data_IF_929314402997
#
_entry.id   IF_929314402997
#
_cell.length_a   1.000
_cell.length_b   1.000
_cell.length_c   1.000
_cell.angle_alpha   90.00
_cell.angle_beta   90.00
_cell.angle_gamma   90.00
#
_symmetry.space_group_name_H-M   'P 1'
#
loop_
_entity.id
_entity.type
_entity.pdbx_description
1 polymer ?
#
# COMPACT_ATOMS: atom_id res chain seq x y z
N UNK A 1 -31.46 -1.98 -70.32
CA UNK A 1 -31.59 -3.74 -70.57
C UNK A 1 -29.85 -3.53 -70.41
N UNK A 2 -29.45 -4.87 -69.92
CA UNK A 2 -28.05 -5.42 -69.87
C UNK A 2 -26.69 -4.38 -69.59
N UNK A 3 -26.26 -5.06 -68.13
CA UNK A 3 -25.22 -5.78 -67.28
C UNK A 3 -24.17 -5.58 -68.04
N UNK A 4 -22.89 -5.00 -67.69
CA UNK A 4 -21.45 -5.72 -67.56
C UNK A 4 -20.25 -4.90 -66.38
N UNK A 5 -19.51 -5.56 -66.16
CA UNK A 5 -18.72 -6.94 -65.62
C UNK A 5 -17.26 -5.82 -64.70
N UNK A 6 -17.26 -6.82 -63.78
CA UNK A 6 -15.94 -6.46 -62.39
C UNK A 6 -15.07 -7.40 -62.83
N UNK A 7 -13.84 -6.68 -62.54
CA UNK A 7 -12.49 -7.60 -61.83
C UNK A 7 -10.91 -6.82 -63.15
N UNK A 8 -9.99 -7.07 -62.70
CA UNK A 8 -9.22 -7.06 -61.49
C UNK A 8 -7.83 -6.08 -61.30
N UNK A 9 -7.97 -6.30 -60.40
CA UNK A 9 -6.36 -5.50 -59.86
C UNK A 9 -5.57 -6.34 -59.30
N UNK A 10 -3.58 -5.98 -59.98
CA UNK A 10 -3.07 -6.87 -59.12
C UNK A 10 -1.64 -6.21 -58.91
N UNK A 11 -1.17 -5.86 -58.00
CA UNK A 11 -0.20 -6.01 -56.89
C UNK A 11 1.12 -5.03 -57.73
N UNK A 12 1.72 -4.34 -57.07
CA UNK A 12 2.87 -4.11 -56.74
C UNK A 12 3.29 -3.33 -55.06
N UNK A 13 4.09 -4.17 -55.03
CA UNK A 13 4.48 -3.68 -53.08
C UNK A 13 5.75 -2.83 -53.69
N UNK A 14 5.52 -1.83 -52.11
CA UNK A 14 7.11 -1.15 -51.70
C UNK A 14 7.00 -0.89 -50.59
N UNK A 15 7.32 -0.71 -48.68
CA UNK A 15 8.11 -0.45 -48.06
C UNK A 15 7.32 0.84 -47.58
N UNK A 16 6.54 0.77 -46.01
CA UNK A 16 5.95 1.53 -45.37
C UNK A 16 7.91 1.23 -44.32
N UNK A 17 8.19 1.69 -44.20
CA UNK A 17 8.75 1.72 -42.96
C UNK A 17 8.43 2.32 -41.52
N UNK A 18 7.77 2.10 -40.69
CA UNK A 18 7.38 2.81 -40.09
C UNK A 18 8.38 2.54 -38.94
N UNK A 19 9.21 3.29 -38.86
CA UNK A 19 9.61 3.41 -37.26
C UNK A 19 8.49 3.13 -36.00
N UNK A 20 8.77 2.30 -35.35
CA UNK A 20 7.98 2.04 -34.59
C UNK A 20 9.11 3.35 -33.25
N UNK A 21 8.57 4.66 -33.06
CA UNK A 21 8.93 5.64 -32.13
C UNK A 21 8.07 5.22 -31.26
N UNK A 22 8.62 4.97 -29.76
CA UNK A 22 8.19 4.51 -29.07
C UNK A 22 7.15 5.39 -28.71
N UNK A 23 5.68 5.17 -28.16
CA UNK A 23 5.15 6.92 -27.58
C UNK A 23 5.57 7.06 -26.23
N UNK A 24 6.37 8.10 -26.31
CA UNK A 24 6.79 8.84 -25.30
C UNK A 24 5.40 9.23 -24.60
N UNK A 25 4.40 9.10 -23.72
CA UNK A 25 3.25 9.41 -23.48
C UNK A 25 4.16 10.71 -22.56
N UNK A 26 3.96 12.09 -23.56
CA UNK A 26 4.08 13.06 -22.67
C UNK A 26 3.09 13.81 -21.81
N UNK A 27 3.69 14.12 -20.22
CA UNK A 27 3.07 14.11 -19.15
C UNK A 27 2.11 15.33 -19.05
N UNK A 28 1.56 16.22 -19.65
CA UNK A 28 1.09 17.84 -19.81
C UNK A 28 0.00 17.58 -18.12
N UNK A 29 0.37 19.28 -17.52
CA UNK A 29 -0.34 19.42 -16.40
C UNK A 29 -2.03 18.98 -16.65
N UNK A 30 -2.29 19.95 -18.41
CA UNK A 30 -3.16 20.15 -18.58
C UNK A 30 -4.25 18.83 -19.06
N UNK A 31 -3.28 17.45 -19.15
CA UNK A 31 -3.86 16.22 -19.34
C UNK A 31 -4.03 15.38 -18.38
N UNK A 32 -3.47 15.87 -17.36
CA UNK A 32 -3.05 14.81 -15.58
C UNK A 32 -3.49 15.21 -14.46
N UNK A 33 -3.45 17.12 -14.81
CA UNK A 33 -3.56 17.82 -13.28
C UNK A 33 -5.03 18.63 -13.33
N UNK A 34 -5.13 18.71 -14.47
CA UNK A 34 -6.39 19.68 -14.50
C UNK A 34 -7.89 18.64 -15.09
N UNK A 35 -7.83 17.54 -15.59
CA UNK A 35 -8.62 16.68 -15.51
C UNK A 35 -8.99 16.32 -14.58
N UNK A 36 -8.48 16.17 -13.20
CA UNK A 36 -8.87 15.90 -11.94
C UNK A 36 -9.56 16.73 -11.34
N UNK A 37 -9.17 18.05 -11.27
CA UNK A 37 -9.74 18.71 -10.67
C UNK A 37 -10.79 19.95 -11.13
N UNK A 38 -11.77 20.71 -10.64
CA UNK A 38 -12.80 21.61 -10.90
C UNK A 38 -12.41 23.22 -11.41
N UNK A 39 -12.05 24.27 -12.19
CA UNK A 39 -11.68 25.07 -12.67
C UNK A 39 -11.40 25.76 -11.66
N UNK A 40 -12.13 25.78 -10.64
CA UNK A 40 -12.00 26.72 -9.07
C UNK A 40 -10.68 25.72 -8.52
N UNK A 41 -10.51 24.52 -8.56
CA UNK A 41 -9.16 24.26 -8.05
C UNK A 41 -7.78 25.36 -7.68
N UNK A 42 -7.52 25.31 -6.70
CA UNK A 42 -5.85 25.69 -6.67
C UNK A 42 -4.52 24.96 -7.28
N UNK A 43 -5.50 23.57 -8.10
CA UNK A 43 -4.18 22.87 -8.87
C UNK A 43 -5.01 23.33 -10.24
N UNK A 44 -5.87 23.94 -10.62
CA UNK A 44 -6.00 24.14 -11.82
C UNK A 44 -5.14 25.44 -12.44
N UNK A 45 -4.59 24.40 -14.15
CA UNK A 45 -3.86 25.46 -14.90
C UNK A 45 -4.37 26.73 -14.88
N UNK A 46 -5.44 26.74 -15.51
CA UNK A 46 -6.48 28.06 -15.75
C UNK A 46 -6.41 29.34 -15.21
N UNK A 47 -6.28 28.59 -13.50
CA UNK A 47 -5.64 29.94 -12.23
C UNK A 47 -4.42 30.46 -12.80
N UNK A 48 -4.43 32.04 -12.07
CA UNK A 48 -2.97 32.92 -12.50
C UNK A 48 -3.21 33.19 -10.83
N UNK A 49 -1.83 33.46 -10.75
CA UNK A 49 -1.24 33.82 -9.16
C UNK A 49 -2.14 32.92 -8.27
N UNK A 50 -2.23 33.53 -6.90
CA UNK A 50 -2.68 33.21 -5.79
C UNK A 50 -3.98 32.61 -5.59
N UNK A 51 -4.19 31.17 -5.71
CA UNK A 51 -5.20 30.94 -4.57
C UNK A 51 -5.57 30.83 -3.61
N UNK A 52 -6.41 31.47 -3.43
CA UNK A 52 -6.36 31.05 -1.63
C UNK A 52 -7.35 30.25 -0.89
N UNK A 53 -6.82 29.25 -0.61
CA UNK A 53 -7.74 28.31 0.31
C UNK A 53 -7.96 28.64 1.97
N UNK A 54 -9.16 28.07 2.32
CA UNK A 54 -9.86 28.66 4.11
C UNK A 54 -8.31 27.98 4.55
N UNK A 55 -7.79 27.06 4.54
CA UNK A 55 -6.73 26.42 5.54
C UNK A 55 -5.43 27.29 5.22
N UNK A 56 -5.06 27.59 4.23
CA UNK A 56 -4.04 28.61 3.73
C UNK A 56 -2.82 27.58 3.56
N UNK A 57 -2.72 26.92 3.50
CA UNK A 57 -1.41 25.90 3.63
C UNK A 57 -0.99 25.05 2.28
N UNK A 58 0.17 25.74 1.79
CA UNK A 58 0.75 25.59 0.86
C UNK A 58 0.27 25.87 -0.89
N UNK A 59 -0.60 27.26 -0.80
CA UNK A 59 -1.39 27.52 -1.36
C UNK A 59 -0.01 28.71 -2.44
N UNK A 60 1.44 29.00 -1.97
CA UNK A 60 2.62 29.48 -2.42
C UNK A 60 2.85 28.16 -3.68
N UNK A 61 3.61 27.81 -2.88
CA UNK A 61 3.76 26.50 -4.04
C UNK A 61 3.04 25.81 -4.64
N UNK A 62 1.68 25.71 -4.68
CA UNK A 62 0.88 25.03 -5.62
C UNK A 62 0.85 25.95 -7.20
N UNK A 63 1.38 27.80 -6.41
CA UNK A 63 1.02 28.95 -7.31
C UNK A 63 2.34 29.13 -7.76
N UNK A 64 3.43 28.67 -7.50
CA UNK A 64 4.70 28.89 -8.38
C UNK A 64 5.05 27.49 -9.55
N UNK A 65 4.61 26.09 -8.94
CA UNK A 65 4.20 25.31 -9.64
C UNK A 65 3.54 25.39 -10.69
N UNK A 66 1.96 25.91 -10.90
CA UNK A 66 1.54 26.52 -11.82
C UNK A 66 1.78 27.44 -12.74
N UNK A 67 2.82 28.36 -12.36
CA UNK A 67 3.26 29.39 -13.19
C UNK A 67 4.61 28.87 -13.67
N UNK A 68 5.75 27.84 -13.07
CA UNK A 68 6.54 27.15 -13.55
C UNK A 68 6.63 26.24 -14.81
N UNK A 69 4.94 25.44 -14.49
CA UNK A 69 4.66 24.70 -15.67
C UNK A 69 4.42 25.62 -17.11
N UNK A 70 3.61 26.75 -16.75
CA UNK A 70 3.29 27.22 -17.55
C UNK A 70 4.19 28.37 -18.61
N UNK A 71 4.93 28.00 -17.71
CA UNK A 71 6.60 29.10 -18.31
C UNK A 71 7.56 27.65 -19.50
N UNK A 72 7.49 26.52 -18.92
CA UNK A 72 8.20 25.57 -19.59
C UNK A 72 7.55 25.33 -21.01
N UNK A 73 8.42 24.39 -22.10
CA UNK A 73 8.29 24.09 -22.83
C UNK A 73 7.87 22.60 -22.91
N UNK A 74 8.57 21.43 -22.17
CA UNK A 74 7.72 20.86 -21.41
C UNK A 74 7.76 20.37 -19.96
N UNK A 75 7.04 20.21 -19.41
CA UNK A 75 6.37 20.23 -18.22
C UNK A 75 6.12 18.69 -17.84
N UNK A 76 6.72 18.10 -17.89
CA UNK A 76 6.38 16.47 -17.97
C UNK A 76 6.91 15.72 -16.52
N UNK A 77 7.85 16.79 -15.61
CA UNK A 77 8.52 16.33 -14.70
C UNK A 77 7.50 17.33 -13.83
N UNK A 78 7.16 18.35 -13.86
CA UNK A 78 6.31 19.17 -13.15
C UNK A 78 5.35 18.83 -12.58
N UNK A 79 4.55 18.37 -13.72
CA UNK A 79 3.49 17.66 -13.80
C UNK A 79 3.48 16.23 -13.27
N UNK A 80 4.11 15.25 -12.95
CA UNK A 80 4.74 14.07 -12.72
C UNK A 80 4.44 14.60 -11.12
N UNK A 81 5.45 15.54 -10.62
CA UNK A 81 5.66 16.19 -9.23
C UNK A 81 4.33 16.31 -8.86
N UNK A 82 3.74 17.24 -9.69
CA UNK A 82 2.48 17.90 -9.13
C UNK A 82 1.10 17.12 -8.92
N UNK A 83 1.31 16.00 -9.72
CA UNK A 83 0.45 14.63 -9.64
C UNK A 83 0.43 14.39 -8.50
N UNK A 84 1.50 13.81 -8.33
CA UNK A 84 1.69 13.29 -7.16
C UNK A 84 1.46 14.54 -5.49
N UNK A 85 2.10 15.20 -5.78
CA UNK A 85 1.75 16.23 -4.33
C UNK A 85 0.43 15.95 -4.03
N UNK A 86 -0.39 16.23 -5.58
CA UNK A 86 -1.92 16.57 -5.32
C UNK A 86 -2.69 15.30 -4.67
N UNK A 87 -2.33 14.40 -5.48
CA UNK A 87 -2.65 13.42 -4.75
C UNK A 87 -2.19 13.16 -3.50
N UNK A 88 -0.73 13.11 -2.35
CA UNK A 88 -0.82 13.38 -1.27
C UNK A 88 -0.95 14.28 -0.12
N UNK A 89 -2.11 15.34 -0.91
CA UNK A 89 -2.97 16.12 -0.38
C UNK A 89 -3.97 15.69 -0.12
N UNK A 90 -4.62 15.55 -1.62
CA UNK A 90 -6.17 15.04 -1.91
C UNK A 90 -6.76 14.99 -0.03
N UNK A 91 -6.43 13.86 0.35
CA UNK A 91 -7.11 13.44 2.21
C UNK A 91 -7.47 14.59 2.60
N UNK A 92 -6.40 15.45 2.50
CA UNK A 92 -6.47 16.89 3.09
C UNK A 92 -7.46 18.07 2.59
N UNK A 93 -7.10 18.52 1.86
CA UNK A 93 -8.01 19.00 0.59
C UNK A 93 -9.36 19.01 0.44
N UNK A 94 -9.71 17.42 0.49
CA UNK A 94 -11.03 17.54 0.75
C UNK A 94 -11.78 17.17 1.64
N UNK A 95 -11.00 17.18 3.25
CA UNK A 95 -11.39 17.37 4.23
C UNK A 95 -12.32 18.84 4.59
N UNK A 96 -13.66 18.30 4.99
CA UNK A 96 -14.04 20.04 5.55
C UNK A 96 -14.48 20.60 6.78
N UNK A 97 -13.68 19.49 7.63
CA UNK A 97 -13.14 19.66 9.36
C UNK A 97 -12.17 20.07 9.24
N UNK A 98 -12.10 21.79 10.03
CA UNK A 98 -11.00 22.29 10.22
C UNK A 98 -10.66 21.83 11.36
N UNK A 99 -10.93 21.30 12.39
CA UNK A 99 -10.46 20.41 13.36
C UNK A 99 -9.34 19.39 12.97
N UNK A 100 -9.70 18.42 11.80
CA UNK A 100 -9.30 17.45 11.75
C UNK A 100 -8.36 18.00 10.35
N UNK A 101 -8.57 18.75 10.31
CA UNK A 101 -7.19 19.58 9.17
C UNK A 101 -6.18 20.34 9.86
N UNK A 102 -6.25 20.66 11.31
CA UNK A 102 -5.55 21.64 12.13
C UNK A 102 -4.20 20.26 12.75
N UNK A 103 -5.31 19.27 13.01
CA UNK A 103 -4.44 17.67 13.66
C UNK A 103 -3.24 17.65 12.92
N UNK A 104 -3.82 17.28 11.75
CA UNK A 104 -2.74 16.90 10.56
C UNK A 104 -1.63 18.05 10.04
N UNK A 105 -1.48 19.23 11.08
CA UNK A 105 -0.38 20.24 10.69
C UNK A 105 0.70 19.67 10.10
N UNK A 106 1.28 18.92 11.35
CA UNK A 106 2.44 18.51 11.44
C UNK A 106 3.39 17.59 10.26
N UNK A 107 2.30 16.96 9.79
CA UNK A 107 2.45 15.86 9.08
C UNK A 107 1.92 16.56 7.23
N UNK A 108 1.22 17.50 6.95
CA UNK A 108 0.85 18.15 5.74
C UNK A 108 2.31 19.44 5.73
N UNK A 109 2.99 20.12 7.05
CA UNK A 109 4.29 21.09 6.85
C UNK A 109 5.35 19.72 6.43
N UNK A 110 5.44 18.75 7.04
CA UNK A 110 6.36 17.95 6.78
C UNK A 110 6.40 17.79 5.23
N UNK A 111 5.67 17.12 4.15
CA UNK A 111 5.07 17.17 2.72
C UNK A 111 5.33 18.50 2.60
N UNK A 112 4.60 19.35 2.84
CA UNK A 112 5.19 20.69 2.02
C UNK A 112 6.45 21.36 1.66
N UNK A 113 6.86 21.17 2.84
CA UNK A 113 8.81 21.34 3.28
C UNK A 113 9.63 20.61 2.09
N UNK A 114 9.37 19.39 2.61
CA UNK A 114 9.68 18.39 1.11
C UNK A 114 9.41 18.56 -0.36
N UNK A 115 8.26 18.74 0.00
CA UNK A 115 8.06 19.55 -1.81
C UNK A 115 8.59 20.57 -2.42
N UNK A 116 8.92 21.60 -1.42
CA UNK A 116 9.17 23.06 -1.47
C UNK A 116 10.53 22.80 -2.35
N UNK A 117 11.10 22.08 -0.97
CA UNK A 117 12.85 21.60 -1.41
C UNK A 117 12.81 20.62 -3.00
N UNK A 118 11.84 19.73 -3.06
CA UNK A 118 12.07 18.76 -4.31
C UNK A 118 11.76 19.77 -5.38
N UNK A 119 10.54 20.61 -5.72
CA UNK A 119 10.54 21.50 -6.66
C UNK A 119 11.68 22.37 -6.82
N UNK A 120 12.27 23.20 -6.12
CA UNK A 120 13.04 23.93 -6.53
C UNK A 120 14.52 23.20 -6.79
N UNK A 121 14.82 21.98 -6.61
CA UNK A 121 15.51 21.38 -6.85
C UNK A 121 14.91 21.08 -8.38
N UNK A 122 14.40 20.38 -8.86
CA UNK A 122 13.30 20.31 -10.01
C UNK A 122 13.55 21.80 -11.11
N UNK A 123 13.62 22.33 -10.48
CA UNK A 123 13.74 23.80 -11.28
C UNK A 123 15.07 24.59 -10.94
N UNK A 124 16.14 23.74 -10.41
CA UNK A 124 17.74 24.10 -10.04
C UNK A 124 17.55 25.72 -9.57
N UNK A 125 17.11 25.86 -8.50
CA UNK A 125 16.38 26.70 -7.80
C UNK A 125 17.51 26.66 -6.54
N UNK A 126 17.75 25.49 -5.96
CA UNK A 126 17.61 25.34 -4.46
C UNK A 126 18.61 25.86 -3.57
N UNK A 127 20.27 26.33 -4.33
CA UNK A 127 20.87 26.87 -4.09
C UNK A 127 21.05 28.48 -4.17
N UNK A 128 19.77 29.34 -4.39
CA UNK A 128 19.57 30.06 -4.78
C UNK A 128 18.79 30.97 -3.58
N UNK A 129 18.56 32.05 -3.65
CA UNK A 129 17.57 33.14 -2.42
C UNK A 129 16.08 32.71 -2.59
N UNK A 130 15.69 31.94 -3.97
CA UNK A 130 14.27 31.79 -3.91
C UNK A 130 14.06 30.29 -3.05
N UNK A 131 14.82 29.60 -2.55
CA UNK A 131 14.76 28.92 -1.42
C UNK A 131 14.16 28.92 -0.11
N UNK A 132 14.83 30.44 0.12
CA UNK A 132 14.97 31.21 1.62
C UNK A 132 13.13 31.83 1.23
N UNK A 133 13.01 32.41 0.28
CA UNK A 133 11.56 33.06 0.09
C UNK A 133 10.76 31.77 -0.27
N UNK A 134 10.60 31.28 -0.76
CA UNK A 134 9.60 29.81 -0.66
C UNK A 134 9.50 29.27 0.43
N UNK A 135 10.02 29.18 1.28
CA UNK A 135 10.38 28.78 2.91
C UNK A 135 9.76 29.72 3.81
N UNK A 136 10.08 30.87 3.19
CA UNK A 136 9.40 32.33 3.89
C UNK A 136 7.90 32.10 3.71
N UNK A 137 7.37 31.74 2.47
CA UNK A 137 5.96 31.80 2.08
C UNK A 137 5.03 30.85 3.15
N UNK A 138 5.73 29.81 2.89
CA UNK A 138 5.03 28.61 3.99
C UNK A 138 5.26 29.05 5.10
N UNK A 139 5.99 29.76 5.89
CA UNK A 139 6.06 30.19 7.34
C UNK A 139 5.28 31.59 7.61
N UNK A 140 5.00 32.29 6.50
CA UNK A 140 4.03 33.24 5.91
C UNK A 140 2.43 32.43 6.58
N UNK A 141 2.06 31.39 5.92
CA UNK A 141 0.65 30.51 5.22
C UNK A 141 0.54 30.21 6.87
N UNK A 142 1.56 29.60 7.47
CA UNK A 142 1.47 28.85 8.95
C UNK A 142 0.90 29.75 9.93
N UNK A 143 1.48 31.21 9.88
CA UNK A 143 1.11 31.90 10.43
C UNK A 143 -0.16 32.55 10.47
N UNK A 144 -0.78 32.82 9.49
CA UNK A 144 -2.10 33.20 8.87
C UNK A 144 -2.77 32.12 9.35
N UNK A 145 -3.13 30.92 8.86
CA UNK A 145 -3.37 29.55 9.28
C UNK A 145 -3.57 29.45 11.02
N UNK A 146 -2.26 29.71 11.92
CA UNK A 146 -2.64 29.90 13.25
C UNK A 146 -4.00 30.98 13.97
N UNK A 147 -3.98 31.80 13.39
CA UNK A 147 -4.53 32.86 13.54
C UNK A 147 -5.92 32.93 13.41
N UNK A 148 -6.43 32.14 12.05
CA UNK A 148 -7.53 31.84 11.93
C UNK A 148 -8.13 30.75 12.64
N UNK A 149 -7.27 29.84 13.43
CA UNK A 149 -7.59 28.95 14.42
C UNK A 149 -7.77 29.67 15.84
N UNK A 150 -7.14 30.42 16.19
CA UNK A 150 -7.35 31.25 17.13
C UNK A 150 -8.19 32.11 17.67
N UNK A 151 -8.85 32.91 16.21
CA UNK A 151 -10.15 33.31 16.10
C UNK A 151 -11.30 32.60 16.61
N UNK A 152 -11.04 31.15 15.65
CA UNK A 152 -11.99 30.30 16.19
C UNK A 152 -12.26 30.22 16.86
N UNK A 153 -11.29 29.59 18.20
CA UNK A 153 -11.32 29.05 19.70
C UNK A 153 -12.23 30.10 20.37
N UNK A 154 -11.91 31.40 20.00
CA UNK A 154 -12.68 32.69 20.56
C UNK A 154 -13.85 32.80 20.41
N UNK A 155 -14.39 32.74 19.34
CA UNK A 155 -15.69 32.69 18.40
C UNK A 155 -17.40 32.49 19.74
N UNK A 156 -16.88 31.08 19.78
CA UNK A 156 -17.60 30.25 20.78
C UNK A 156 -17.63 28.99 21.17
N UNK A 157 -18.36 28.29 22.27
CA UNK A 157 -18.30 27.11 22.43
C UNK A 157 -18.82 25.89 21.64
N UNK A 158 -20.51 26.91 20.93
CA UNK A 158 -21.37 26.45 19.99
C UNK A 158 -20.50 26.18 18.33
N UNK A 159 -19.36 26.63 17.79
CA UNK A 159 -18.58 26.36 17.11
C UNK A 159 -17.94 25.27 17.49
N UNK A 160 -17.09 25.27 18.57
CA UNK A 160 -16.12 23.87 18.70
C UNK A 160 -17.32 22.67 18.95
N UNK A 161 -18.49 23.32 19.88
CA UNK A 161 -19.54 21.97 19.87
C UNK A 161 -19.37 20.99 18.51
N UNK A 162 -20.49 22.01 17.28
CA UNK A 162 -20.27 21.40 16.37
C UNK A 162 -19.26 21.15 15.50
N UNK A 163 -18.34 22.07 15.70
CA UNK A 163 -16.90 21.29 14.66
C UNK A 163 -16.39 19.74 15.28
N UNK A 164 -16.43 19.56 17.24
CA UNK A 164 -16.51 17.93 17.54
C UNK A 164 -17.19 17.14 17.25
N UNK A 165 -18.47 17.67 16.60
CA UNK A 165 -19.00 15.94 16.44
C UNK A 165 -19.64 15.22 17.84
N UNK A 166 -19.46 13.78 17.40
CA UNK A 166 -20.35 12.91 18.51
C UNK A 166 -18.35 12.51 19.19
N UNK A 167 -18.71 11.39 19.83
CA UNK A 167 -17.69 11.04 20.72
C UNK A 167 -16.50 10.19 19.91
N UNK A 168 -16.79 9.23 18.71
CA UNK A 168 -16.02 8.71 17.98
C UNK A 168 -15.18 10.16 17.55
N UNK A 169 -15.90 11.03 16.70
CA UNK A 169 -14.98 12.32 15.92
C UNK A 169 -13.75 12.98 17.02
N UNK A 170 -14.75 13.07 18.66
CA UNK A 170 -13.69 13.58 19.37
C UNK A 170 -12.65 12.46 19.66
N UNK A 171 -12.58 11.56 20.24
CA UNK A 171 -11.74 10.26 20.07
C UNK A 171 -10.37 10.02 18.86
N UNK A 172 -11.55 10.34 17.50
CA UNK A 172 -10.42 10.65 16.49
C UNK A 172 -9.54 11.69 16.39
N UNK A 173 -10.27 13.41 17.03
CA UNK A 173 -9.13 14.86 17.05
C UNK A 173 -8.16 14.51 18.46
N UNK A 174 -8.64 14.02 19.23
CA UNK A 174 -8.26 13.74 20.57
C UNK A 174 -6.96 13.06 20.21
N UNK A 175 -6.99 11.66 19.86
CA UNK A 175 -5.98 10.81 19.86
C UNK A 175 -5.02 11.25 18.46
N UNK A 176 -5.52 11.89 17.41
CA UNK A 176 -4.82 12.07 16.63
C UNK A 176 -3.75 13.74 16.84
N UNK A 177 -4.02 14.21 17.52
CA UNK A 177 -3.67 15.37 18.49
C UNK A 177 -2.03 14.94 19.55
N UNK A 178 -2.67 13.45 20.03
CA UNK A 178 -1.79 13.11 21.26
C UNK A 178 -0.64 12.55 20.14
N UNK A 179 -1.13 11.82 19.26
CA UNK A 179 0.51 10.89 18.33
C UNK A 179 1.26 12.40 17.60
N UNK A 180 0.25 13.31 17.07
CA UNK A 180 1.16 14.53 16.60
C UNK A 180 1.81 15.12 17.18
N UNK A 181 1.73 15.02 18.53
CA UNK A 181 2.77 15.90 19.79
C UNK A 181 4.00 15.21 19.77
N UNK A 182 3.65 13.76 20.25
CA UNK A 182 4.91 13.04 19.72
C UNK A 182 5.94 12.52 18.71
N UNK A 183 5.07 12.67 18.04
CA UNK A 183 5.97 12.22 16.30
C UNK A 183 6.40 13.99 15.45
N UNK A 184 5.66 14.98 15.98
CA UNK A 184 6.17 16.26 15.22
C UNK A 184 6.52 17.36 16.08
N UNK A 185 7.09 16.77 17.06
CA UNK A 185 7.67 17.97 18.45
C UNK A 185 8.76 19.08 17.72
N UNK A 186 9.99 18.26 17.02
CA UNK A 186 10.44 19.22 16.33
C UNK A 186 10.37 19.95 14.51
N UNK A 187 9.47 19.79 14.62
CA UNK A 187 8.60 20.57 13.10
C UNK A 187 7.31 21.45 13.50
N UNK A 188 6.85 21.42 14.70
CA UNK A 188 5.90 22.29 14.99
C UNK A 188 6.50 23.50 16.14
N UNK A 189 5.69 24.67 15.66
CA UNK A 189 6.29 25.35 16.20
C UNK A 189 5.84 26.03 17.32
N UNK A 190 6.30 26.79 18.26
CA UNK A 190 5.61 27.15 19.56
C UNK A 190 4.00 27.87 19.74
N UNK A 191 3.82 28.35 18.55
CA UNK A 191 2.24 28.88 18.44
C UNK A 191 1.53 27.98 17.84
N UNK A 192 1.98 26.78 16.96
CA UNK A 192 1.41 25.37 16.45
C UNK A 192 0.70 24.58 17.52
N UNK A 193 1.87 24.46 18.20
CA UNK A 193 1.91 24.05 19.73
C UNK A 193 0.66 24.20 20.88
N UNK A 194 1.10 25.86 21.07
CA UNK A 194 0.17 25.75 21.70
C UNK A 194 -1.66 26.41 21.32
N UNK A 195 -2.11 26.80 20.12
CA UNK A 195 -2.97 26.82 19.53
C UNK A 195 -3.49 24.66 19.12
N UNK A 196 -3.09 23.60 18.95
CA UNK A 196 -2.88 22.39 19.41
C UNK A 196 -3.92 21.97 20.72
N UNK A 197 -2.45 22.53 21.62
CA UNK A 197 -2.74 22.17 23.09
C UNK A 197 -4.34 23.01 23.53
N UNK A 198 -4.18 24.12 23.00
CA UNK A 198 -5.87 24.80 23.47
C UNK A 198 -6.81 24.17 22.63
N UNK A 199 -7.10 23.55 22.00
CA UNK A 199 -7.83 22.47 21.34
C UNK A 199 -7.58 21.13 21.95
N UNK A 200 -7.02 20.86 22.10
CA UNK A 200 -6.79 19.38 23.00
C UNK A 200 -7.10 19.67 24.22
N UNK A 201 -7.03 20.55 24.81
CA UNK A 201 -7.67 20.98 26.72
C UNK A 201 -9.27 21.38 26.61
N UNK A 202 -8.96 21.82 25.67
CA UNK A 202 -10.54 22.30 25.45
C UNK A 202 -12.20 21.08 25.39
N UNK A 203 -11.30 20.26 23.81
CA UNK A 203 -11.48 18.95 23.68
C UNK A 203 -11.95 17.90 25.01
N UNK A 204 -10.48 17.91 25.85
CA UNK A 204 -11.03 16.88 26.95
C UNK A 204 -11.89 17.75 28.12
N UNK A 205 -12.15 18.58 28.36
CA UNK A 205 -12.68 19.63 29.16
C UNK A 205 -14.51 19.59 28.57
N UNK A 206 -14.36 19.27 27.77
CA UNK A 206 -16.36 19.12 27.19
C UNK A 206 -16.31 17.93 26.92
N UNK A 207 -15.52 16.63 26.69
CA UNK A 207 -16.14 15.32 26.51
C UNK A 207 -15.65 14.78 27.39
N UNK A 208 -16.33 13.46 27.81
CA UNK A 208 -15.64 12.74 28.90
C UNK A 208 -14.78 11.59 28.40
N UNK A 209 -14.15 12.14 27.18
CA UNK A 209 -12.84 11.49 26.26
C UNK A 209 -12.10 10.97 27.08
N UNK A 210 -10.84 9.94 27.27
CA UNK A 210 -9.61 10.00 27.56
C UNK A 210 -9.01 9.49 26.70
N UNK A 211 -8.13 9.93 25.91
CA UNK A 211 -6.67 8.70 25.05
C UNK A 211 -5.82 7.95 25.85
N UNK A 212 -6.21 6.93 25.31
CA UNK A 212 -4.98 5.90 26.27
C UNK A 212 -3.67 6.24 25.70
N UNK A 213 -2.64 5.05 26.14
CA UNK A 213 -1.66 5.17 25.79
C UNK A 213 -1.65 4.69 24.41
N UNK A 214 -0.92 5.30 23.23
CA UNK A 214 -1.10 4.94 21.45
C UNK A 214 -0.22 3.73 21.74
N UNK A 215 -0.59 2.44 20.60
CA UNK A 215 0.38 1.58 20.85
C UNK A 215 1.54 2.14 19.67
N UNK A 216 2.67 1.43 19.75
CA UNK A 216 3.73 1.55 18.63
C UNK A 216 3.60 1.85 17.43
N UNK A 217 2.79 0.85 16.91
CA UNK A 217 2.60 0.37 15.79
C UNK A 217 0.87 1.79 15.39
N UNK A 218 0.42 2.69 15.92
CA UNK A 218 -0.38 3.49 15.48
C UNK A 218 0.49 4.63 14.25
N UNK A 219 -1.22 4.99 13.29
CA UNK A 219 -0.24 6.27 12.70
C UNK A 219 -1.22 6.36 11.95
N UNK A 220 -1.17 7.86 11.64
CA UNK A 220 -2.72 8.22 11.13
C UNK A 220 -2.40 8.70 9.72
N UNK A 221 -1.51 8.24 9.26
CA UNK A 221 -1.75 8.75 7.68
C UNK A 221 -0.96 7.79 7.02
N UNK A 222 -1.41 6.75 6.17
CA UNK A 222 -0.86 5.61 4.72
C UNK A 222 0.56 6.00 4.48
N UNK A 223 0.44 7.93 3.81
CA UNK A 223 1.44 8.05 2.57
C UNK A 223 2.77 8.59 3.36
N UNK A 224 3.29 7.85 4.17
CA UNK A 224 4.19 8.37 5.18
C UNK A 224 5.29 7.18 4.50
N UNK A 225 4.58 6.09 3.86
CA UNK A 225 5.34 4.56 3.32
C UNK A 225 5.64 4.45 2.09
N UNK A 226 5.10 5.43 1.34
CA UNK A 226 5.35 5.56 -0.56
C UNK A 226 4.64 4.95 -1.25
N UNK A 227 5.01 4.17 -2.34
CA UNK A 227 4.46 3.86 -3.21
C UNK A 227 4.06 2.30 -3.19
N UNK A 228 4.95 1.57 -2.41
CA UNK A 228 4.77 0.12 -2.53
C UNK A 228 3.76 -0.06 -1.15
N UNK A 229 2.87 0.86 -0.82
CA UNK A 229 1.88 1.01 0.69
C UNK A 229 0.52 1.04 0.14
N UNK A 230 -0.01 -0.05 0.70
CA UNK A 230 -1.23 -0.22 0.46
C UNK A 230 -2.30 0.35 2.11
N UNK A 231 -3.38 1.35 2.08
CA UNK A 231 -4.27 1.31 2.84
C UNK A 231 -5.37 0.50 2.58
N UNK A 232 -6.00 -0.07 3.85
CA UNK A 232 -7.09 -0.69 3.51
C UNK A 232 -8.03 -0.58 4.52
N UNK A 233 -9.29 -0.08 4.59
CA UNK A 233 -10.11 0.13 5.39
C UNK A 233 -10.67 -1.15 6.18
N UNK A 234 -10.69 -1.37 7.53
CA UNK A 234 -11.61 -2.01 8.48
C UNK A 234 -13.10 -1.60 9.34
N UNK A 235 -13.46 -2.46 9.26
CA UNK A 235 -15.03 -2.52 10.08
C UNK A 235 -14.69 -2.06 11.16
N UNK A 236 -14.62 -0.95 12.11
CA UNK A 236 -14.65 -0.72 13.20
C UNK A 236 -13.54 -0.90 14.45
N UNK A 237 -13.13 -0.15 15.28
CA UNK A 237 -12.07 0.13 16.07
C UNK A 237 -11.51 -1.54 16.57
N UNK A 238 -12.39 -2.39 17.49
CA UNK A 238 -12.02 -3.32 17.89
C UNK A 238 -11.64 -4.14 17.02
N UNK A 239 -11.91 -3.74 15.72
CA UNK A 239 -11.92 -5.20 14.69
C UNK A 239 -10.03 -4.82 14.43
N UNK A 240 -10.07 -3.88 14.15
CA UNK A 240 -8.66 -2.68 13.63
C UNK A 240 -7.60 -3.40 14.75
N UNK A 241 -7.92 -3.29 15.97
CA UNK A 241 -7.04 -3.39 17.17
C UNK A 241 -6.75 -4.98 17.25
N UNK A 242 -7.82 -5.78 17.05
CA UNK A 242 -7.51 -6.94 17.09
C UNK A 242 -6.84 -7.77 16.29
N UNK A 243 -6.68 -7.02 14.76
CA UNK A 243 -6.07 -8.01 14.02
C UNK A 243 -4.86 -7.37 13.95
N UNK A 244 -4.46 -5.90 14.17
CA UNK A 244 -3.18 -5.00 14.24
C UNK A 244 -1.98 -5.50 15.53
N UNK A 245 -2.47 -5.77 17.08
CA UNK A 245 -2.17 -6.92 17.69
C UNK A 245 -1.68 -8.44 17.19
N UNK A 246 -2.25 -8.81 16.86
CA UNK A 246 -1.59 -10.18 15.93
C UNK A 246 -0.33 -10.42 15.10
N UNK A 247 -0.05 -8.85 14.10
CA UNK A 247 0.55 -8.81 13.45
C UNK A 247 1.45 -7.72 13.36
N UNK A 248 1.65 -6.71 13.98
CA UNK A 248 2.46 -5.72 14.27
C UNK A 248 3.99 -6.25 14.92
N UNK A 249 3.57 -7.32 15.80
CA UNK A 249 5.12 -7.72 15.86
C UNK A 249 5.63 -9.19 14.57
N UNK A 250 5.31 -9.33 14.10
CA UNK A 250 5.95 -9.90 13.04
C UNK A 250 6.88 -9.30 11.92
N UNK A 251 7.67 -10.10 11.94
CA UNK A 251 8.79 -10.22 10.68
C UNK A 251 9.23 -11.12 10.48
N UNK A 252 9.13 -11.65 9.00
CA UNK A 252 9.60 -12.44 7.96
C UNK A 252 8.80 -12.01 6.83
N UNK A 253 10.33 -12.93 5.95
CA UNK A 253 10.17 -12.58 4.38
C UNK A 253 8.97 -13.37 3.41
N UNK A 254 7.97 -14.01 4.46
CA UNK A 254 6.70 -14.67 3.99
C UNK A 254 5.44 -14.42 4.64
N UNK A 255 6.23 -12.96 5.57
CA UNK A 255 4.46 -12.27 6.42
C UNK A 255 4.79 -11.04 6.03
N UNK A 256 3.39 -10.73 5.43
CA UNK A 256 3.51 -9.39 4.48
C UNK A 256 3.76 -8.64 5.70
N UNK A 257 4.41 -7.74 5.41
CA UNK A 257 5.07 -6.03 6.27
C UNK A 257 3.79 -5.73 6.47
N UNK A 258 4.17 -5.16 7.96
CA UNK A 258 2.90 -4.07 8.57
C UNK A 258 3.62 -2.90 8.22
N UNK A 259 2.69 -1.81 8.18
CA UNK A 259 3.37 -0.18 8.37
C UNK A 259 2.41 0.38 9.43
N UNK A 260 1.66 0.01 9.97
CA UNK A 260 0.83 0.64 10.89
C UNK A 260 -0.61 0.64 10.65
N UNK A 261 -1.26 1.32 11.58
CA UNK A 261 -2.76 1.44 11.46
C UNK A 261 -3.70 2.60 11.98
N UNK A 262 -4.59 3.02 11.70
CA UNK A 262 -5.40 3.92 12.73
C UNK A 262 -6.49 3.04 13.32
N UNK A 263 -7.17 2.71 14.62
CA UNK A 263 -8.16 2.60 14.96
C UNK A 263 -9.38 3.23 15.30
N UNK A 264 -9.17 4.44 15.42
CA UNK A 264 -10.40 5.57 15.52
C UNK A 264 -10.76 6.34 14.31
N UNK A 265 -11.77 6.99 14.19
CA UNK A 265 -12.65 7.35 13.24
C UNK A 265 -13.02 6.64 12.06
N UNK A 266 -12.15 6.82 10.91
CA UNK A 266 -12.15 6.17 9.71
C UNK A 266 -11.19 4.43 9.82
N UNK A 267 -11.40 3.95 10.60
CA UNK A 267 -10.28 2.53 10.75
C UNK A 267 -9.39 2.31 9.47
N UNK A 268 -8.44 1.94 9.52
CA UNK A 268 -7.56 1.29 8.35
C UNK A 268 -6.25 0.73 8.76
N UNK A 269 -5.33 -0.20 8.05
CA UNK A 269 -4.56 -0.56 8.18
C UNK A 269 -3.59 -0.02 6.71
N UNK A 270 -2.17 0.22 7.07
CA UNK A 270 -1.48 0.39 6.11
C UNK A 270 -0.50 -0.90 6.13
N UNK A 271 0.36 -1.49 4.83
CA UNK A 271 0.65 -2.47 4.60
C UNK A 271 1.81 -2.55 3.32
N UNK A 272 2.55 -3.51 3.33
CA UNK A 272 3.10 -3.48 2.05
C UNK A 272 1.88 -3.74 0.49
N UNK A 273 2.35 -3.53 -0.55
CA UNK A 273 1.44 -3.78 -1.40
C UNK A 273 1.68 -4.88 -2.33
N UNK A 274 0.60 -5.82 -2.42
CA UNK A 274 0.85 -7.42 -2.76
C UNK A 274 -0.09 -7.25 -4.19
N UNK A 275 -0.27 -8.19 -4.74
CA UNK A 275 -1.04 -9.29 -5.43
C UNK A 275 -1.68 -10.58 -5.25
N UNK A 276 -2.68 -10.54 -5.43
CA UNK A 276 -3.33 -12.06 -4.97
C UNK A 276 -2.27 -13.41 -5.76
N UNK A 277 -2.54 -14.47 -5.26
CA UNK A 277 -0.90 -15.12 -5.42
C UNK A 277 -1.65 -15.93 -7.54
N UNK A 278 -3.05 -15.78 -7.57
CA UNK A 278 -3.40 -16.48 -8.97
C UNK A 278 -3.40 -15.31 -9.66
N UNK A 279 -2.52 -14.00 -9.54
CA UNK A 279 -2.53 -13.47 -10.60
C UNK A 279 -1.88 -13.71 -12.02
N UNK A 280 -0.96 -15.00 -11.75
CA UNK A 280 -0.30 -15.61 -12.85
C UNK A 280 -0.34 -16.61 -13.02
N UNK A 281 0.34 -17.21 -13.56
CA UNK A 281 1.25 -18.97 -13.54
C UNK A 281 1.44 -18.92 -12.14
N UNK A 282 0.71 -19.47 -11.11
CA UNK A 282 1.44 -19.75 -9.62
C UNK A 282 2.24 -21.17 -9.76
N UNK A 283 4.09 -20.55 -9.58
CA UNK A 283 4.74 -21.38 -8.99
C UNK A 283 4.92 -22.36 -8.22
N UNK A 284 5.21 -23.39 -7.69
CA UNK A 284 4.95 -24.21 -6.45
C UNK A 284 5.73 -23.60 -5.50
N UNK A 285 6.85 -22.96 -5.61
CA UNK A 285 8.11 -22.01 -5.20
C UNK A 285 7.28 -20.82 -4.46
N UNK A 286 6.24 -20.44 -4.85
CA UNK A 286 5.42 -19.14 -4.38
C UNK A 286 4.38 -19.80 -2.86
N UNK A 287 3.67 -20.58 -3.25
CA UNK A 287 2.83 -21.53 -2.47
C UNK A 287 3.98 -21.78 -1.04
N UNK A 288 4.57 -22.50 -1.39
CA UNK A 288 6.03 -23.13 -0.45
C UNK A 288 6.36 -21.62 0.77
N UNK A 289 6.90 -21.03 -0.23
CA UNK A 289 7.03 -19.19 0.64
C UNK A 289 5.66 -18.63 1.80
N UNK A 290 4.16 -19.38 0.99
CA UNK A 290 3.45 -18.67 1.75
C UNK A 290 3.58 -20.04 3.01
N UNK A 291 3.58 -21.50 2.67
CA UNK A 291 3.22 -22.02 3.32
C UNK A 291 4.73 -21.85 4.71
N UNK A 292 5.81 -21.13 4.13
CA UNK A 292 6.99 -20.74 5.48
C UNK A 292 6.35 -19.65 5.71
N UNK A 293 5.26 -18.96 5.87
CA UNK A 293 4.85 -17.82 6.46
C UNK A 293 3.39 -18.26 7.42
N UNK A 294 3.00 -19.29 7.09
CA UNK A 294 2.04 -20.10 8.00
C UNK A 294 3.16 -20.84 8.80
N UNK A 295 3.76 -21.44 8.89
CA UNK A 295 4.64 -22.55 10.07
C UNK A 295 5.19 -21.12 11.11
N UNK A 296 6.10 -20.24 10.32
CA UNK A 296 5.99 -18.98 10.96
C UNK A 296 5.30 -18.95 12.49
N UNK A 297 3.88 -18.77 11.72
CA UNK A 297 3.05 -17.70 12.48
C UNK A 297 2.17 -18.95 13.60
N UNK A 298 2.33 -20.24 13.18
CA UNK A 298 1.93 -21.16 14.04
C UNK A 298 3.24 -21.26 15.36
N UNK A 299 4.98 -21.16 14.78
CA UNK A 299 5.71 -21.29 16.23
C UNK A 299 5.41 -20.42 17.06
N UNK A 300 4.50 -19.07 16.26
CA UNK A 300 4.48 -17.75 17.51
C UNK A 300 2.88 -18.00 18.14
N UNK A 301 2.32 -19.28 18.17
CA UNK A 301 1.18 -19.40 18.56
C UNK A 301 -0.07 -18.48 18.22
N UNK A 302 0.21 -18.37 16.63
CA UNK A 302 -0.67 -17.59 15.91
C UNK A 302 -1.65 -18.68 15.02
N UNK A 303 -2.87 -18.66 14.49
CA UNK A 303 -3.76 -19.66 13.63
C UNK A 303 -4.19 -18.39 12.89
N UNK A 304 -4.73 -18.63 11.94
CA UNK A 304 -5.77 -17.94 11.16
C UNK A 304 -6.65 -18.52 11.23
N UNK A 305 -7.47 -17.26 11.10
CA UNK A 305 -9.46 -17.98 11.49
C UNK A 305 -9.97 -18.21 10.41
N UNK A 306 -9.88 -17.46 9.26
CA UNK A 306 -10.47 -17.73 7.51
C UNK A 306 -9.56 -18.01 6.77
N UNK A 307 -8.34 -18.89 6.68
CA UNK A 307 -7.77 -18.54 5.66
C UNK A 307 -8.03 -19.57 4.37
N UNK A 308 -7.88 -18.65 3.75
CA UNK A 308 -8.30 -19.04 1.53
C UNK A 308 -7.10 -18.03 0.87
N UNK A 309 -7.49 -18.30 -0.62
CA UNK A 309 -6.68 -17.72 -1.68
C UNK A 309 -6.95 -16.13 -1.27
N UNK A 310 -7.48 -15.18 -0.96
CA UNK A 310 -6.89 -14.06 -0.65
C UNK A 310 -6.20 -13.58 0.30
N UNK A 311 -5.75 -14.67 0.88
CA UNK A 311 -4.85 -14.42 2.16
C UNK A 311 -3.07 -15.08 2.00
N UNK A 312 -3.15 -15.74 0.38
CA UNK A 312 -1.92 -15.97 -0.22
C UNK A 312 -1.67 -15.24 -1.22
N UNK A 313 -0.58 -14.79 -1.38
CA UNK A 313 -0.03 -12.52 -1.76
C UNK A 313 1.30 -13.22 -2.16
N UNK A 314 1.44 -12.49 -3.45
CA UNK A 314 2.82 -12.07 -3.64
C UNK A 314 3.53 -10.60 -3.84
N UNK A 315 4.66 -10.42 -3.17
CA UNK A 315 5.27 -9.53 -3.66
C UNK A 315 5.80 -8.87 -5.17
N UNK A 316 5.80 -8.16 -5.27
CA UNK A 316 6.52 -7.64 -6.40
C UNK A 316 7.68 -7.21 -6.33
N UNK A 317 7.82 -6.37 -5.29
CA UNK A 317 9.34 -5.87 -4.26
C UNK A 317 10.20 -7.20 -4.41
N UNK A 318 9.73 -7.82 -3.31
CA UNK A 318 10.72 -9.38 -2.89
C UNK A 318 10.69 -10.20 -4.10
N UNK A 319 9.70 -10.91 -4.57
CA UNK A 319 9.34 -11.66 -5.62
C UNK A 319 9.51 -13.01 -5.42
N UNK A 320 8.15 -12.73 -4.18
CA UNK A 320 8.00 -13.87 -3.13
C UNK A 320 6.87 -14.16 -3.16
N UNK A 321 6.24 -15.32 -2.49
CA UNK A 321 5.10 -15.77 -2.29
C UNK A 321 5.09 -15.37 -0.34
N UNK A 322 4.26 -14.58 -0.16
CA UNK A 322 3.91 -14.37 1.29
C UNK A 322 2.61 -14.54 1.66
N UNK A 323 2.24 -15.00 3.32
CA UNK A 323 1.22 -15.05 4.12
C UNK A 323 0.36 -13.68 4.52
N UNK A 324 -0.79 -13.38 4.51
CA UNK A 324 -1.50 -12.10 4.73
C UNK A 324 -1.56 -12.27 5.90
N UNK A 325 -0.83 -10.94 7.20
CA UNK A 325 -1.15 -11.16 8.44
C UNK A 325 -3.14 -10.61 9.09
N UNK A 326 -3.66 -10.35 8.08
CA UNK A 326 -5.38 -10.06 8.50
C UNK A 326 -5.82 -11.65 8.63
N UNK A 327 -6.82 -11.31 9.61
CA UNK A 327 -7.69 -12.47 10.37
C UNK A 327 -6.33 -13.70 11.21
N UNK A 328 -5.39 -13.00 11.11
CA UNK A 328 -4.08 -13.84 12.32
C UNK A 328 -5.44 -13.56 13.93
N UNK A 329 -4.92 -14.74 14.36
CA UNK A 329 -5.75 -14.46 16.37
C UNK A 329 -4.89 -15.38 16.92
N UNK A 330 -4.73 -15.38 18.77
CA UNK A 330 -4.08 -15.80 18.61
C UNK A 330 -4.75 -17.23 19.53
N UNK A 331 -3.71 -18.05 19.56
CA UNK A 331 -4.53 -19.80 20.16
C UNK A 331 -4.64 -19.16 21.44
N UNK A 332 -6.04 -19.48 21.78
CA UNK A 332 -6.94 -19.39 22.60
C UNK A 332 -6.95 -20.68 23.69
N UNK A 333 -6.25 -21.34 24.69
CA UNK A 333 -5.90 -22.75 25.10
C UNK A 333 -7.87 -23.40 25.79
N UNK A 334 -8.32 -22.41 25.89
CA UNK A 334 -9.54 -22.67 26.54
C UNK A 334 -10.58 -23.89 26.11
N UNK A 335 -10.69 -24.94 26.37
CA UNK A 335 -10.63 -26.27 26.58
C UNK A 335 -12.26 -26.50 26.08
N UNK A 336 -12.83 -26.02 25.48
CA UNK A 336 -14.53 -26.13 24.99
C UNK A 336 -14.79 -26.32 23.46
N UNK A 337 -14.38 -25.61 22.77
CA UNK A 337 -14.58 -25.57 21.44
C UNK A 337 -13.38 -26.81 20.62
N UNK A 338 -13.93 -27.88 20.12
CA UNK A 338 -12.83 -28.05 19.02
C UNK A 338 -13.02 -27.39 17.64
N UNK A 339 -14.26 -26.90 17.54
CA UNK A 339 -14.05 -25.90 16.38
C UNK A 339 -13.69 -24.84 16.21
N UNK A 340 -12.93 -24.18 17.17
CA UNK A 340 -11.74 -23.25 16.90
C UNK A 340 -10.86 -23.26 16.34
N UNK A 341 -10.14 -21.75 15.55
CA UNK A 341 -8.94 -21.73 14.85
C UNK A 341 -7.91 -22.85 15.63
N UNK A 342 -7.41 -23.21 14.48
CA UNK A 342 -6.69 -24.25 14.92
C UNK A 342 -5.52 -24.47 13.81
N UNK A 343 -4.11 -24.90 14.44
CA UNK A 343 -3.20 -25.37 13.40
C UNK A 343 -3.80 -26.53 12.46
N UNK A 344 -4.56 -27.45 12.72
CA UNK A 344 -5.05 -28.41 11.73
C UNK A 344 -6.15 -27.84 10.61
N UNK A 345 -6.87 -26.56 11.51
CA UNK A 345 -8.04 -26.37 10.53
C UNK A 345 -7.15 -25.41 9.35
N UNK A 346 -5.85 -24.50 9.76
CA UNK A 346 -5.60 -23.60 8.77
C UNK A 346 -4.79 -24.77 7.89
N UNK A 347 -4.23 -25.81 8.18
CA UNK A 347 -3.80 -26.67 7.05
C UNK A 347 -4.65 -27.14 5.96
N UNK A 348 -6.30 -27.82 6.62
CA UNK A 348 -6.96 -27.54 6.06
C UNK A 348 -7.48 -26.25 5.10
N UNK A 349 -7.71 -25.53 5.20
CA UNK A 349 -8.22 -24.39 4.69
C UNK A 349 -6.83 -23.96 3.60
N UNK A 350 -5.70 -24.52 4.10
CA UNK A 350 -4.89 -24.15 2.97
C UNK A 350 -4.95 -25.35 1.88
N UNK A 351 -4.96 -26.61 2.38
CA UNK A 351 -4.91 -27.28 1.24
C UNK A 351 -6.66 -26.95 0.06
N UNK A 352 -7.55 -26.48 1.02
CA UNK A 352 -8.64 -25.99 -0.17
C UNK A 352 -8.39 -24.54 -0.60
N UNK A 353 -7.60 -23.86 -0.09
CA UNK A 353 -6.63 -22.62 -0.99
C UNK A 353 -5.60 -23.52 -2.41
N UNK A 354 -5.41 -24.17 -1.68
CA UNK A 354 -4.38 -24.76 -2.96
C UNK A 354 -4.96 -25.63 -3.86
N UNK A 355 -5.95 -26.21 -3.86
CA UNK A 355 -7.30 -27.09 -4.70
C UNK A 355 -7.83 -25.63 -5.70
N UNK A 356 -8.38 -24.55 -4.80
CA UNK A 356 -9.00 -23.73 -5.67
C UNK A 356 -7.84 -22.70 -6.90
N UNK A 357 -7.03 -22.94 -6.16
CA UNK A 357 -5.76 -22.00 -7.03
C UNK A 357 -5.28 -23.02 -8.66
N UNK A 358 -5.77 -24.85 -8.81
CA UNK A 358 -5.15 -25.56 -9.31
C UNK A 358 -6.37 -25.26 -10.19
N UNK A 359 -7.25 -25.13 -9.61
CA UNK A 359 -8.80 -25.42 -10.60
C UNK A 359 -8.90 -23.77 -10.93
N UNK A 360 -8.06 -22.74 -10.62
CA UNK A 360 -7.70 -21.49 -11.28
C UNK A 360 -7.08 -21.32 -12.69
N UNK A 361 -5.48 -21.94 -12.28
CA UNK A 361 -4.97 -21.97 -13.24
C UNK A 361 -5.08 -23.14 -14.59
N UNK A 362 -6.21 -24.30 -14.20
CA UNK A 362 -6.82 -25.35 -15.22
C UNK A 362 -7.73 -24.38 -16.28
N UNK A 363 -8.17 -23.52 -15.82
CA UNK A 363 -9.13 -22.43 -16.50
C UNK A 363 -8.96 -22.06 -17.28
N UNK A 364 -7.39 -21.41 -17.19
CA UNK A 364 -6.70 -20.23 -17.69
C UNK A 364 -5.55 -20.51 -18.68
N UNK A 365 -5.70 -21.96 -18.98
CA UNK A 365 -4.88 -22.70 -19.93
C UNK A 365 -6.09 -23.73 -21.05
N UNK A 366 -7.20 -23.85 -20.50
CA UNK A 366 -7.97 -24.52 -21.41
C UNK A 366 -9.33 -23.76 -22.35
N UNK A 367 -9.44 -24.89 -23.41
CA UNK A 367 -10.80 -24.46 -23.79
C UNK A 367 -11.75 -24.64 -23.57
N UNK A 368 -13.22 -23.52 -23.02
CA UNK A 368 -14.29 -23.68 -22.48
C UNK A 368 -14.71 -25.18 -22.40
N UNK A 369 -14.48 -25.78 -22.55
CA UNK A 369 -15.66 -27.27 -22.94
C UNK A 369 -15.26 -28.29 -22.20
N UNK A 370 -14.46 -27.85 -20.76
CA UNK A 370 -14.12 -29.34 -19.93
C UNK A 370 -14.11 -28.48 -18.44
N UNK A 371 -15.01 -28.72 -17.95
CA UNK A 371 -14.76 -29.04 -16.02
C UNK A 371 -16.41 -28.10 -15.21
N UNK A 372 -16.59 -29.03 -14.48
CA UNK A 372 -17.77 -28.62 -13.61
C UNK A 372 -18.03 -27.17 -13.55
N UNK A 373 -19.50 -26.88 -13.33
CA UNK A 373 -19.97 -25.21 -13.35
C UNK A 373 -18.91 -24.18 -12.21
N UNK A 374 -18.53 -23.53 -12.59
CA UNK A 374 -17.83 -23.10 -11.23
C UNK A 374 -18.63 -22.77 -9.90
N UNK A 375 -19.69 -22.83 -10.22
CA UNK A 375 -20.96 -23.26 -9.09
C UNK A 375 -20.53 -24.45 -7.85
N UNK A 376 -20.31 -25.50 -8.91
CA UNK A 376 -19.74 -26.84 -7.80
C UNK A 376 -18.84 -26.51 -7.33
N UNK A 377 -17.96 -26.27 -7.79
CA UNK A 377 -16.20 -25.78 -6.79
C UNK A 377 -16.58 -25.04 -6.04
N UNK A 378 -17.06 -23.81 -5.80
CA UNK A 378 -17.70 -23.09 -4.89
C UNK A 378 -18.56 -23.26 -3.56
N UNK A 379 -19.42 -24.53 -4.29
CA UNK A 379 -20.29 -25.45 -3.11
C UNK A 379 -19.42 -26.08 -2.41
N UNK A 380 -18.42 -26.82 -3.29
CA UNK A 380 -17.61 -27.94 -2.38
C UNK A 380 -16.63 -27.09 -1.43
N UNK A 381 -16.21 -25.92 -1.86
CA UNK A 381 -15.10 -25.36 -0.96
C UNK A 381 -15.92 -24.41 0.24
N UNK A 382 -17.65 -24.31 -0.02
CA UNK A 382 -18.00 -23.74 1.01
C UNK A 382 -18.59 -24.70 2.19
N UNK A 383 -18.35 -26.01 1.75
CA UNK A 383 -18.66 -27.22 2.26
C UNK A 383 -17.48 -27.78 2.95
N UNK A 384 -16.48 -27.15 2.71
CA UNK A 384 -14.82 -27.72 3.38
C UNK A 384 -14.19 -29.02 2.37
N UNK A 385 -14.94 -29.62 1.64
CA UNK A 385 -14.71 -30.95 1.32
C UNK A 385 -13.87 -31.02 -0.09
N UNK A 386 -13.24 -31.83 -0.27
CA UNK A 386 -12.66 -31.67 -1.14
C UNK A 386 -13.54 -33.11 -2.60
N UNK A 387 -13.65 -33.26 -4.11
CA UNK A 387 -14.35 -33.74 -4.78
C UNK A 387 -13.78 -35.45 -4.48
N UNK A 388 -15.10 -36.26 -4.70
CA UNK A 388 -14.71 -37.57 -4.48
C UNK A 388 -13.39 -38.47 -5.08
N UNK A 389 -13.47 -37.86 -6.21
CA UNK A 389 -12.13 -38.41 -7.23
C UNK A 389 -11.56 -37.63 -7.44
N UNK A 390 -10.25 -37.88 -7.75
CA UNK A 390 -9.16 -36.68 -8.62
C UNK A 390 -9.52 -36.21 -9.46
N UNK A 391 -9.92 -34.80 -10.15
CA UNK A 391 -9.72 -34.17 -11.09
C UNK A 391 -8.56 -34.37 -11.95
N UNK A 392 -9.03 -34.11 -13.45
CA UNK A 392 -7.84 -34.33 -14.62
C UNK A 392 -7.38 -33.83 -14.36
N UNK A 393 -7.41 -32.68 -14.15
CA UNK A 393 -6.27 -31.08 -13.98
C UNK A 393 -5.31 -31.31 -12.42
N UNK A 394 -5.35 -32.45 -11.45
CA UNK A 394 -4.58 -32.00 -10.58
C UNK A 394 -3.87 -33.47 -10.73
N UNK A 395 -2.70 -33.43 -10.77
CA UNK A 395 -1.51 -34.47 -10.66
C UNK A 395 -1.76 -35.00 -9.87
N UNK A 396 -1.01 -36.48 -9.64
CA UNK A 396 -1.07 -37.63 -9.16
C UNK A 396 -0.30 -37.49 -7.60
N UNK A 397 0.58 -36.82 -7.89
CA UNK A 397 1.41 -35.90 -6.23
C UNK A 397 0.56 -34.87 -5.74
N UNK A 398 -0.09 -33.59 -6.22
CA UNK A 398 -0.53 -32.95 -5.81
C UNK A 398 -1.78 -33.49 -5.29
N UNK A 399 -2.41 -34.36 -5.97
CA UNK A 399 -3.85 -34.96 -5.03
C UNK A 399 -3.21 -35.60 -3.92
N UNK A 400 -2.24 -36.55 -3.60
CA UNK A 400 -2.31 -36.71 -2.76
C UNK A 400 -1.86 -36.00 -1.50
N UNK A 401 -1.10 -35.16 -1.94
CA UNK A 401 -1.17 -33.60 -0.72
C UNK A 401 -1.99 -33.60 -0.51
N UNK A 402 -2.95 -32.63 -1.30
CA UNK A 402 -4.02 -32.20 -1.15
C UNK A 402 -5.25 -33.54 -0.09
N UNK A 403 -4.92 -34.92 -0.15
CA UNK A 403 -5.67 -35.20 0.79
C UNK A 403 -5.23 -35.59 2.23
N UNK A 404 -3.89 -35.62 2.03
CA UNK A 404 -3.14 -35.33 3.17
C UNK A 404 -3.73 -34.27 4.07
N UNK A 405 -3.35 -33.04 3.83
CA UNK A 405 -4.27 -31.99 3.76
C UNK A 405 -5.86 -31.80 4.53
N UNK A 406 -6.17 -32.14 3.90
CA UNK A 406 -8.04 -32.31 3.82
C UNK A 406 -8.43 -33.64 4.19
N UNK A 407 -7.75 -34.23 5.36
CA UNK A 407 -8.23 -35.27 5.92
C UNK A 407 -9.33 -34.86 7.26
N UNK A 408 -10.63 -35.65 6.78
CA UNK A 408 -12.03 -34.90 7.68
C UNK A 408 -11.52 -35.32 9.34
N UNK A 409 -10.93 -36.02 9.90
CA UNK A 409 -10.13 -36.20 11.48
C UNK A 409 -8.83 -35.00 11.21
N UNK A 410 -9.32 -34.28 11.95
CA UNK A 410 -7.84 -32.82 12.51
C UNK A 410 -6.40 -33.99 12.20
N UNK A 411 -6.70 -35.02 13.65
CA UNK A 411 -5.45 -35.63 14.00
C UNK A 411 -4.92 -36.76 13.20
N UNK A 412 -5.56 -37.18 11.72
CA UNK A 412 -4.56 -37.71 10.43
C UNK A 412 -4.22 -36.79 9.26
N UNK A 413 -4.98 -35.27 9.14
CA UNK A 413 -4.12 -34.16 9.11
C UNK A 413 -2.70 -34.31 8.74
N UNK A 414 -2.03 -33.98 7.57
CA UNK A 414 -0.82 -34.17 7.21
C UNK A 414 0.00 -32.73 8.48
N UNK A 415 1.14 -33.34 8.59
CA UNK A 415 1.83 -32.21 9.70
C UNK A 415 2.59 -30.95 8.66
N UNK A 416 2.29 -29.53 9.24
CA UNK A 416 2.86 -28.94 8.65
C UNK A 416 4.46 -28.56 7.64
N UNK A 417 5.18 -29.36 8.90
CA UNK A 417 6.41 -30.06 8.40
C UNK A 417 6.32 -30.68 7.39
N UNK A 418 5.37 -31.73 7.36
CA UNK A 418 5.04 -32.63 5.96
C UNK A 418 4.72 -31.92 4.86
N UNK A 419 4.43 -31.24 5.72
CA UNK A 419 3.28 -30.67 4.05
C UNK A 419 4.42 -29.29 3.01
N UNK A 420 5.56 -28.37 4.16
CA UNK A 420 6.55 -28.43 3.35
C UNK A 420 7.53 -28.84 2.71
N UNK A 421 8.00 -30.18 3.16
CA UNK A 421 8.35 -31.09 2.81
C UNK A 421 8.04 -31.60 1.51
N UNK A 422 6.49 -31.34 1.11
CA UNK A 422 5.84 -32.23 -0.18
C UNK A 422 5.76 -31.04 -0.95
N UNK A 423 5.27 -29.85 -0.67
CA UNK A 423 5.74 -28.24 -1.12
C UNK A 423 6.92 -28.20 -2.24
N UNK A 424 7.80 -28.52 -1.17
CA UNK A 424 9.31 -28.18 -1.48
C UNK A 424 10.01 -28.93 -2.73
N UNK A 425 9.41 -30.48 -2.66
CA UNK A 425 9.29 -31.37 -3.51
C UNK A 425 8.64 -31.02 -5.51
N UNK A 426 7.10 -30.41 -4.89
CA UNK A 426 6.80 -29.58 -6.23
C UNK A 426 7.65 -28.42 -6.59
N UNK A 427 7.93 -27.49 -5.71
CA UNK A 427 8.84 -26.49 -6.13
C UNK A 427 10.15 -26.82 -7.15
N UNK A 428 11.06 -28.21 -6.64
CA UNK A 428 12.32 -28.49 -7.48
C UNK A 428 11.73 -29.12 -8.79
N UNK A 429 10.51 -29.81 -8.66
CA UNK A 429 10.03 -30.05 -10.11
C UNK A 429 9.66 -29.16 -11.02
N UNK A 430 8.92 -27.88 -10.60
CA UNK A 430 8.77 -26.82 -11.90
C UNK A 430 9.84 -26.54 -11.81
N UNK A 431 10.77 -26.06 -10.95
CA UNK A 431 12.03 -25.51 -11.80
C UNK A 431 13.00 -26.28 -12.09
N UNK A 432 13.10 -27.45 -12.61
CA UNK A 432 13.58 -29.08 -13.31
C UNK A 432 12.52 -28.79 -14.98
N UNK A 433 11.23 -28.52 -14.85
CA UNK A 433 10.98 -28.37 -16.24
C UNK A 433 11.07 -27.13 -17.04
N UNK A 434 11.45 -26.14 -16.09
CA UNK A 434 10.66 -24.76 -16.87
C UNK A 434 12.68 -24.39 -16.95
N UNK A 435 13.97 -24.87 -16.42
CA UNK A 435 15.34 -24.70 -16.62
C UNK A 435 15.36 -25.77 -18.22
N UNK A 436 14.46 -26.49 -18.81
CA UNK A 436 14.39 -27.33 -20.38
C UNK A 436 14.33 -26.14 -21.61
N UNK A 437 13.62 -25.01 -21.40
CA UNK A 437 12.81 -24.33 -22.38
C UNK A 437 14.08 -23.09 -22.40
N UNK A 438 14.69 -22.19 -21.89
CA UNK A 438 15.01 -21.00 -21.58
C UNK A 438 16.85 -21.69 -20.97
N UNK A 439 17.56 -22.09 -21.75
CA UNK A 439 18.97 -21.99 -22.30
C UNK A 439 19.36 -20.49 -22.61
N UNK A 440 19.11 -19.32 -22.29
CA UNK A 440 18.78 -17.96 -23.19
C UNK A 440 19.24 -16.83 -22.67
N UNK A 441 19.41 -16.67 -21.34
CA UNK A 441 19.71 -15.12 -20.62
C UNK A 441 20.98 -15.56 -19.77
N UNK A 442 22.17 -14.60 -19.96
CA UNK A 442 23.09 -14.10 -19.86
C UNK A 442 23.05 -13.60 -18.17
N UNK A 443 23.06 -14.25 -17.05
CA UNK A 443 23.44 -13.72 -16.21
C UNK A 443 24.18 -12.11 -16.27
N UNK A 444 24.02 -10.82 -15.84
CA UNK A 444 24.73 -9.83 -15.99
C UNK A 444 25.35 -10.05 -14.38
N UNK A 445 26.17 -10.56 -14.43
CA UNK A 445 26.96 -10.89 -13.16
C UNK A 445 27.54 -9.25 -13.41
N UNK A 446 27.10 -8.17 -12.78
CA UNK A 446 28.54 -6.93 -12.00
C UNK A 446 28.43 -6.85 -11.42
N UNK A 447 29.59 -7.08 -10.40
CA UNK A 447 29.75 -6.86 -9.12
C UNK A 447 29.32 -5.46 -8.79
N UNK A 448 28.47 -5.47 -7.46
CA UNK A 448 27.85 -4.18 -6.75
C UNK A 448 28.73 -3.24 -6.41
N UNK A 449 29.91 -4.15 -5.71
CA UNK A 449 30.70 -3.12 -4.71
C UNK A 449 31.85 -2.42 -5.55
N UNK A 450 31.41 -2.53 -6.71
CA UNK A 450 32.32 -1.38 -7.90
C UNK A 450 31.13 -0.05 -8.27
N UNK A 451 30.07 -0.06 -7.84
CA UNK A 451 29.84 0.66 -8.30
C UNK A 451 29.48 2.13 -7.58
N UNK A 452 30.09 3.04 -8.32
CA UNK A 452 30.25 4.39 -7.62
C UNK A 452 29.36 5.27 -7.25
N UNK A 453 29.20 5.54 -6.51
CA UNK A 453 28.08 6.66 -6.06
C UNK A 453 28.11 8.05 -6.37
N UNK A 454 27.57 8.63 -7.41
CA UNK A 454 28.17 9.72 -8.10
C UNK A 454 28.03 11.31 -6.93
N UNK A 455 27.00 11.22 -5.86
CA UNK A 455 26.87 12.25 -5.43
C UNK A 455 28.06 12.35 -3.93
N UNK A 456 28.41 10.98 -3.91
CA UNK A 456 30.17 11.17 -3.11
C UNK A 456 31.21 10.82 -3.70
N UNK A 457 31.32 10.15 -4.90
CA UNK A 457 32.29 10.08 -5.27
C UNK A 457 33.39 8.97 -5.38
N UNK A 458 32.38 7.93 -4.43
CA UNK A 458 33.32 6.62 -3.53
C UNK A 458 32.26 5.43 -3.96
N UNK A 459 33.05 4.41 -4.56
CA UNK A 459 32.13 2.94 -4.61
C UNK A 459 31.21 2.61 -2.68
N UNK A 460 30.35 2.14 -3.25
CA UNK A 460 29.54 1.29 -1.78
C UNK A 460 30.39 0.50 -1.39
N UNK A 461 31.61 -0.14 -1.88
CA UNK A 461 32.06 -1.06 -0.46
C UNK A 461 33.10 0.14 0.31
N UNK A 462 33.69 1.12 -0.12
CA UNK A 462 34.41 1.85 0.48
C UNK A 462 33.50 3.17 1.37
N UNK A 463 32.45 2.78 0.94
CA UNK A 463 30.82 3.93 1.92
C UNK A 463 30.43 2.98 3.32
N UNK A 464 30.72 1.86 2.87
CA UNK A 464 30.14 0.58 3.85
C UNK A 464 31.51 0.56 5.11
N UNK A 465 32.47 0.86 4.29
CA UNK A 465 33.69 0.11 5.47
C UNK A 465 33.91 1.41 6.17
N UNK A 466 33.55 2.89 5.56
CA UNK A 466 33.63 3.73 6.99
C UNK A 466 32.75 3.91 7.52
N UNK A 467 31.81 4.00 7.14
CA UNK A 467 30.57 3.43 8.35
C UNK A 467 30.85 2.34 9.66
N UNK A 468 31.70 1.25 9.19
CA UNK A 468 32.18 0.28 9.97
C UNK A 468 33.02 0.96 11.00
N UNK A 469 33.92 1.48 10.12
CA UNK A 469 35.31 2.43 11.23
C UNK A 469 34.75 3.69 11.89
N UNK A 470 33.61 3.73 11.55
CA UNK A 470 32.72 5.17 13.31
C UNK A 470 31.88 4.36 13.40
N UNK A 471 31.69 3.07 13.49
CA UNK A 471 31.10 2.57 14.72
C UNK A 471 32.02 1.53 15.68
N UNK A 472 33.27 1.76 15.66
CA UNK A 472 33.93 1.05 16.00
C UNK A 472 34.79 2.07 16.90
N UNK A 473 34.80 3.21 17.50
CA UNK A 473 34.97 4.30 17.70
C UNK A 473 34.09 4.32 19.19
#
# INVERSE_FOLDING_TARGET
MATRCYSPSSRSSRQNGRAKEAMILTWKWTDRVDRRVPESSRWHSGNSGLVRTQDALGDHLIRELREAARAAEDDTVLCRFGDDLMQKLESYEDEPRLLVKLVNTGYIVQLLQRATDSALGILKHLGTPARDSWHQDLRCERDERMALYEELLLKSDEWMAAEMGDEGQQLEVLTVLKHGFDQYEGLLNPREMDVMSAVYDTLARQSDVVVGVLPDWFTDSQRKWGYHSEKSMVDGEEACIHQTVAWAGLNHPNVRKFYGACHVGKPFVVREWSLPLDTWAMPWKHVLDCALGIEYVHDRGLVHQNLSTANLLYSQISRKGFLSGMGLSRRISTSSDERGPSVSADILAFGLAIFELLAKQSKRGGSESSLSSTEDISEQLLNETLPEARPDFVQEAEWKMLLGMCAADPAERTSMADVLHQLGVLANQDAASSTTEDAGVSAIGGDVSEYEIQTLGQTIEATLDEVDELCTE
#
